data_IF_893419637070
#
_entry.id   IF_893419637070
#
_cell.length_a   1.000
_cell.length_b   1.000
_cell.length_c   1.000
_cell.angle_alpha   90.00
_cell.angle_beta   90.00
_cell.angle_gamma   90.00
#
_symmetry.space_group_name_H-M   'P 1'
#
loop_
_entity.id
_entity.type
_entity.pdbx_description
1 polymer ?
#
# COMPACT_ATOMS: atom_id res chain seq x y z
N UNK A 1 16.49 19.60 -2.09
CA UNK A 1 15.20 19.29 -2.82
C UNK A 1 14.79 20.47 -3.14
N UNK A 2 14.12 20.60 -4.56
CA UNK A 2 13.58 22.42 -5.41
C UNK A 2 12.27 21.78 -4.28
N UNK A 3 11.45 23.18 -3.79
CA UNK A 3 10.42 22.89 -3.55
C UNK A 3 9.24 23.24 -4.90
N UNK A 4 9.77 23.00 -5.91
CA UNK A 4 8.85 22.87 -7.20
C UNK A 4 8.89 21.42 -7.92
N UNK A 5 9.27 20.23 -7.17
CA UNK A 5 8.95 18.74 -7.29
C UNK A 5 7.57 18.67 -7.10
N UNK A 6 6.09 18.86 -7.90
CA UNK A 6 5.12 18.26 -7.79
C UNK A 6 5.29 16.85 -8.11
N UNK A 7 4.90 16.08 -7.19
CA UNK A 7 4.83 15.00 -7.04
C UNK A 7 3.60 14.41 -7.71
N UNK A 8 3.73 13.18 -8.67
CA UNK A 8 2.65 12.54 -9.99
C UNK A 8 1.22 12.18 -8.55
N UNK A 9 1.83 11.52 -7.48
CA UNK A 9 0.64 11.16 -6.40
C UNK A 9 -0.11 12.51 -5.80
N UNK A 10 -0.04 13.90 -6.09
CA UNK A 10 -0.30 15.03 -5.15
C UNK A 10 -1.91 15.48 -5.90
N UNK A 11 -2.17 14.88 -7.35
CA UNK A 11 -3.42 15.19 -8.03
C UNK A 11 -4.64 14.08 -7.54
N UNK A 12 -4.14 13.10 -6.82
CA UNK A 12 -4.88 12.57 -6.40
C UNK A 12 -5.30 12.30 -5.22
N UNK A 13 -4.71 13.41 -3.96
CA UNK A 13 -4.41 13.03 -2.88
C UNK A 13 -6.34 13.65 -2.51
N UNK A 14 -6.44 14.81 -3.29
CA UNK A 14 -7.89 15.31 -2.99
C UNK A 14 -9.28 14.23 -3.00
N UNK A 15 -8.82 13.68 -4.37
CA UNK A 15 -9.67 12.50 -4.73
C UNK A 15 -9.96 11.82 -3.48
N UNK A 16 -8.60 11.15 -3.31
CA UNK A 16 -8.85 10.05 -2.09
C UNK A 16 -9.12 10.99 -0.74
N UNK A 17 -9.20 12.08 -0.47
CA UNK A 17 -9.60 12.98 0.53
C UNK A 17 -11.09 13.09 0.78
N UNK A 18 -11.68 13.54 -0.47
CA UNK A 18 -12.90 13.55 -0.90
C UNK A 18 -13.47 12.14 -0.41
N UNK A 19 -13.08 11.17 -1.01
CA UNK A 19 -13.56 9.55 -0.61
C UNK A 19 -13.56 8.83 0.55
N UNK A 20 -12.19 9.42 1.60
CA UNK A 20 -12.41 8.83 3.20
C UNK A 20 -13.78 10.13 3.38
N UNK A 21 -13.73 11.19 3.09
CA UNK A 21 -14.68 12.01 4.04
C UNK A 21 -16.60 11.17 3.73
N UNK A 22 -16.48 10.90 2.66
CA UNK A 22 -17.39 9.86 1.83
C UNK A 22 -18.17 8.47 2.62
N UNK A 23 -17.07 8.14 3.30
CA UNK A 23 -16.94 6.87 3.40
C UNK A 23 -16.06 6.74 4.73
N UNK A 24 -16.68 6.45 6.25
CA UNK A 24 -15.75 6.64 7.36
C UNK A 24 -15.24 5.11 7.67
N UNK A 25 -15.75 3.96 6.32
CA UNK A 25 -14.90 3.03 6.75
C UNK A 25 -13.89 2.99 5.46
N UNK A 26 -12.59 2.70 5.41
CA UNK A 26 -11.63 2.33 4.78
C UNK A 26 -12.01 1.74 3.39
N UNK A 27 -11.43 1.90 1.84
CA UNK A 27 -12.03 1.40 0.70
C UNK A 27 -12.24 -0.01 1.19
N UNK A 28 -12.79 -0.52 0.70
CA UNK A 28 -13.67 -2.00 0.47
C UNK A 28 -12.48 -3.21 0.42
N UNK A 29 -11.16 -2.41 -0.63
CA UNK A 29 -9.95 -3.87 -0.48
C UNK A 29 -9.24 -3.35 0.93
N UNK A 30 -9.25 -2.38 1.59
CA UNK A 30 -8.56 -2.21 2.76
C UNK A 30 -8.93 -2.96 3.54
N UNK A 31 -10.46 -2.94 3.78
CA UNK A 31 -10.88 -3.31 5.13
C UNK A 31 -10.87 -5.39 4.86
N UNK A 32 -10.62 -5.58 3.60
CA UNK A 32 -10.61 -7.37 3.65
C UNK A 32 -8.86 -7.19 4.10
N UNK A 33 -7.95 -6.54 3.44
CA UNK A 33 -6.53 -6.62 3.89
C UNK A 33 -6.63 -6.46 5.45
N UNK A 34 -7.28 -5.46 6.25
CA UNK A 34 -7.56 -5.26 7.72
C UNK A 34 -7.64 -6.66 8.40
N UNK A 35 -8.90 -6.73 8.12
CA UNK A 35 -9.60 -8.77 8.52
C UNK A 35 -8.56 -9.25 8.53
N UNK A 36 -7.57 -9.68 7.21
CA UNK A 36 -6.69 -10.68 6.93
C UNK A 36 -6.08 -10.20 8.07
N UNK A 37 -5.14 -9.12 8.29
CA UNK A 37 -3.95 -8.66 9.36
C UNK A 37 -4.75 -9.31 10.75
N UNK A 38 -5.50 -8.96 11.04
CA UNK A 38 -6.29 -9.33 12.32
C UNK A 38 -6.57 -10.69 12.84
N UNK A 39 -6.36 -11.52 11.24
CA UNK A 39 -6.64 -12.83 11.76
C UNK A 39 -4.81 -13.38 11.86
N UNK A 40 -3.97 -12.66 11.22
CA UNK A 40 -2.64 -12.69 11.53
C UNK A 40 -1.91 -12.66 12.17
N UNK A 41 -2.80 -12.27 13.61
CA UNK A 41 -1.92 -11.78 14.66
C UNK A 41 -1.81 -9.92 14.83
N UNK A 42 -2.52 -9.33 14.32
CA UNK A 42 -2.14 -7.85 14.10
C UNK A 42 -2.24 -7.08 15.76
N UNK A 43 -2.80 -7.72 16.46
CA UNK A 43 -3.05 -7.29 17.90
C UNK A 43 -2.17 -6.78 18.40
N UNK A 44 -1.52 -5.58 19.06
CA UNK A 44 -0.18 -4.95 20.23
C UNK A 44 1.16 -5.24 19.79
N UNK A 45 1.18 -5.17 17.76
CA UNK A 45 2.33 -4.93 17.04
C UNK A 45 2.58 -3.86 16.77
N UNK A 46 3.42 -3.65 16.01
CA UNK A 46 4.10 -2.47 15.75
C UNK A 46 3.34 -2.70 13.92
N UNK A 47 3.37 -1.99 13.26
CA UNK A 47 3.21 -1.81 11.56
C UNK A 47 3.40 -0.62 10.84
N UNK A 48 4.12 -1.16 9.37
CA UNK A 48 4.79 -0.18 8.60
C UNK A 48 4.04 -0.16 7.33
N UNK A 49 3.47 0.72 7.14
CA UNK A 49 2.56 0.54 6.24
C UNK A 49 3.35 1.87 4.71
N UNK A 50 3.49 1.10 3.91
CA UNK A 50 4.85 1.88 2.68
C UNK A 50 3.86 1.83 1.71
N UNK A 51 3.57 3.21 1.09
CA UNK A 51 2.81 3.44 -0.18
C UNK A 51 1.47 4.30 0.70
N UNK A 52 1.77 4.46 2.07
CA UNK A 52 0.25 4.84 3.18
C UNK A 52 -0.29 5.87 2.24
N UNK A 53 -0.30 6.52 1.28
CA UNK A 53 -0.95 7.55 1.03
C UNK A 53 -1.26 8.54 1.81
N UNK A 54 -3.04 8.83 2.14
CA UNK A 54 -3.69 9.54 3.08
C UNK A 54 -3.35 8.84 4.53
N UNK A 55 -2.97 7.45 4.57
CA UNK A 55 -2.64 6.66 5.87
C UNK A 55 -4.03 6.02 6.32
N UNK A 56 -5.45 5.69 5.53
CA UNK A 56 -6.34 5.30 5.61
C UNK A 56 -6.09 3.74 6.50
N UNK A 57 -5.08 2.70 5.65
CA UNK A 57 -4.61 1.55 6.65
C UNK A 57 -4.56 1.57 7.70
N UNK A 58 -2.92 2.37 7.82
CA UNK A 58 -2.29 2.86 8.75
C UNK A 58 -2.96 3.31 9.90
N UNK A 59 -3.91 4.06 10.14
CA UNK A 59 -5.09 4.56 11.06
C UNK A 59 -5.56 3.66 11.43
N UNK A 60 -6.59 2.39 10.84
CA UNK A 60 -7.55 1.96 10.70
C UNK A 60 -6.59 0.37 11.51
N UNK A 61 -5.78 0.18 11.40
CA UNK A 61 -4.42 -1.04 12.01
C UNK A 61 -4.78 -0.57 13.44
N UNK A 62 -3.99 0.91 13.83
CA UNK A 62 -4.19 1.38 15.25
C UNK A 62 -5.05 1.13 15.76
N UNK A 63 -6.84 1.45 15.41
CA UNK A 63 -8.17 1.63 15.95
C UNK A 63 -8.05 -0.09 15.97
N UNK A 64 -7.95 -0.93 15.41
CA UNK A 64 -7.96 -2.26 15.33
C UNK A 64 -7.15 -3.15 16.26
N UNK A 65 -6.27 -2.03 16.89
CA UNK A 65 -5.42 -3.03 18.30
C UNK A 65 -3.72 -3.15 18.28
N UNK A 66 -3.44 -2.24 16.91
CA UNK A 66 -2.26 -2.58 16.72
C UNK A 66 -1.60 -1.24 17.93
N UNK A 67 -0.07 -1.83 17.99
CA UNK A 67 0.45 -1.08 19.24
C UNK A 67 0.68 0.58 18.31
N UNK A 68 1.37 0.40 17.31
CA UNK A 68 1.55 1.75 16.56
C UNK A 68 1.39 1.20 15.09
N UNK A 69 1.81 2.39 14.28
CA UNK A 69 1.59 2.35 13.00
C UNK A 69 3.09 3.38 12.00
N UNK A 70 3.45 3.11 11.67
CA UNK A 70 4.32 4.41 10.74
C UNK A 70 4.09 3.96 9.24
N UNK A 71 3.64 5.22 8.56
CA UNK A 71 3.18 5.22 6.90
C UNK A 71 4.74 6.06 6.46
N UNK A 72 5.09 5.28 5.26
CA UNK A 72 5.97 6.40 4.30
C UNK A 72 5.04 6.17 2.58
N UNK A 73 4.95 7.66 2.22
CA UNK A 73 4.85 7.90 1.02
C UNK A 73 5.26 9.07 -0.04
N UNK A 74 5.26 8.88 -1.56
CA UNK A 74 6.38 9.73 -1.91
C UNK A 74 5.40 11.03 -2.04
N UNK A 75 4.02 11.12 -1.83
CA UNK A 75 3.72 12.61 -1.82
C UNK A 75 3.59 13.16 -0.39
N UNK A 76 4.57 14.46 -0.73
CA UNK A 76 3.88 15.69 0.72
C UNK A 76 2.65 15.69 0.91
N UNK A 77 1.86 16.06 -0.19
CA UNK A 77 0.58 16.26 0.53
C UNK A 77 -0.65 15.06 0.80
N UNK A 78 0.14 14.17 0.75
CA UNK A 78 -1.05 12.67 1.08
C UNK A 78 -0.22 12.64 2.32
N UNK A 79 1.11 12.66 3.06
CA UNK A 79 1.48 12.85 3.96
C UNK A 79 1.21 13.72 5.17
N UNK A 80 0.80 15.09 4.75
CA UNK A 80 0.16 16.25 5.48
C UNK A 80 -1.25 15.73 5.52
N UNK A 81 -2.41 14.86 4.24
CA UNK A 81 -3.36 14.08 5.09
C UNK A 81 -3.58 13.33 5.94
N UNK A 82 -2.24 12.51 6.05
CA UNK A 82 -2.24 11.04 6.79
C UNK A 82 -2.13 11.83 8.48
N UNK A 83 -1.59 12.80 8.87
CA UNK A 83 -1.44 13.22 9.76
C UNK A 83 -2.40 13.94 10.73
N UNK A 84 -3.11 15.06 9.42
CA UNK A 84 -4.26 15.46 9.59
C UNK A 84 -5.01 14.37 9.94
N UNK A 85 -5.58 13.41 9.38
CA UNK A 85 -6.77 12.47 9.75
C UNK A 85 -6.35 11.45 10.89
N UNK A 86 -5.38 11.21 11.15
CA UNK A 86 -4.53 10.13 12.60
C UNK A 86 -5.42 11.50 13.73
N UNK A 87 -4.85 12.74 13.32
CA UNK A 87 -5.26 13.40 14.53
C UNK A 87 -6.65 13.74 14.66
N UNK A 88 -8.08 13.59 13.71
CA UNK A 88 -9.07 13.63 13.73
C UNK A 88 -9.76 12.52 14.17
N UNK A 89 -9.24 11.12 13.90
CA UNK A 89 -9.42 9.95 14.49
C UNK A 89 -8.87 9.75 15.61
N UNK A 90 -8.55 10.38 16.40
CA UNK A 90 -7.56 10.01 17.60
C UNK A 90 -6.51 9.26 18.15
N UNK A 91 -5.39 8.84 16.72
CA UNK A 91 -4.58 8.00 17.02
C UNK A 91 -3.38 8.61 16.03
N UNK A 92 -3.24 9.92 16.30
CA UNK A 92 -2.08 10.47 16.19
C UNK A 92 -0.77 10.27 16.61
N UNK A 93 -0.96 10.11 18.23
CA UNK A 93 0.31 9.69 19.10
C UNK A 93 0.77 8.43 18.81
N UNK A 94 -0.03 7.26 18.23
CA UNK A 94 0.15 6.31 17.78
C UNK A 94 0.60 6.30 16.68
N UNK A 95 0.43 6.84 15.85
CA UNK A 95 1.12 6.84 14.11
C UNK A 95 2.58 7.66 13.78
N UNK A 96 2.84 7.62 12.68
CA UNK A 96 3.93 8.52 12.21
C UNK A 96 3.59 8.48 11.13
N UNK A 97 4.17 9.83 10.09
CA UNK A 97 3.74 9.77 8.87
C UNK A 97 4.75 10.47 8.50
N UNK A 98 5.69 9.56 7.14
CA UNK A 98 6.96 10.88 6.65
C UNK A 98 6.94 10.28 5.28
N UNK A 99 7.39 11.80 4.36
CA UNK A 99 7.74 11.93 3.26
C UNK A 99 9.10 10.68 3.01
N UNK A 100 9.10 9.94 1.94
CA UNK A 100 9.87 9.15 1.41
C UNK A 100 9.79 8.09 0.40
N UNK A 101 10.52 7.56 -0.65
CA UNK A 101 10.46 6.23 -1.30
C UNK A 101 11.13 5.16 -0.90
N UNK A 102 9.86 4.27 -0.28
CA UNK A 102 10.14 2.92 0.43
C UNK A 102 11.17 1.60 -0.57
N UNK A 103 11.59 2.47 -1.67
CA UNK A 103 12.64 1.28 -2.30
C UNK A 103 13.80 1.84 -1.88
N UNK A 104 14.14 3.14 -1.86
CA UNK A 104 15.54 3.66 -1.21
C UNK A 104 15.79 4.24 0.39
N UNK A 105 14.70 3.99 1.08
CA UNK A 105 15.01 4.34 2.53
C UNK A 105 15.57 2.92 2.94
N UNK A 106 16.70 3.05 4.32
CA UNK A 106 16.56 2.60 5.23
C UNK A 106 14.98 2.57 6.34
N UNK A 107 14.58 1.38 6.40
CA UNK A 107 13.37 1.37 6.54
C UNK A 107 13.83 0.91 7.90
N UNK A 108 12.68 1.10 8.65
CA UNK A 108 12.59 0.49 10.01
C UNK A 108 12.12 -0.98 10.26
N UNK A 109 12.26 -1.96 11.02
CA UNK A 109 11.63 -2.80 11.02
C UNK A 109 10.46 -2.67 11.76
N UNK A 110 9.49 -3.28 11.83
CA UNK A 110 8.47 -4.00 12.57
C UNK A 110 7.49 -5.37 12.25
N UNK A 111 6.78 -5.52 12.84
CA UNK A 111 6.42 -6.78 13.41
C UNK A 111 5.37 -7.11 11.72
N UNK A 112 4.88 -6.51 11.33
CA UNK A 112 3.96 -6.01 10.12
C UNK A 112 4.23 -4.98 9.29
N UNK A 113 4.49 -5.66 8.61
CA UNK A 113 4.63 -4.69 6.77
C UNK A 113 3.77 -4.93 5.63
N UNK A 114 3.29 -4.04 5.37
CA UNK A 114 1.63 -4.06 4.44
C UNK A 114 2.29 -2.67 3.20
N UNK A 115 1.73 -3.01 1.85
CA UNK A 115 2.18 -2.80 0.93
C UNK A 115 0.30 -2.44 0.04
N UNK A 116 -0.58 -1.62 0.51
CA UNK A 116 -1.62 -1.84 0.03
C UNK A 116 -1.88 -0.89 -1.39
N UNK A 117 -2.02 -1.84 -2.51
CA UNK A 117 -2.43 -0.83 -3.80
C UNK A 117 -1.14 -0.26 -4.71
N UNK A 118 0.27 -0.72 -3.87
CA UNK A 118 1.32 0.09 -4.13
C UNK A 118 2.02 -0.67 -5.27
N UNK A 119 2.18 -1.64 -5.64
CA UNK A 119 2.81 -2.30 -6.40
C UNK A 119 2.74 -2.39 -7.82
N UNK A 120 1.59 -1.28 -7.98
CA UNK A 120 0.51 -1.38 -9.15
C UNK A 120 1.07 0.42 -9.60
N UNK A 121 1.80 1.01 -8.59
CA UNK A 121 2.30 1.96 -9.16
C UNK A 121 4.02 2.38 -8.83
N UNK A 122 4.36 1.38 -8.87
CA UNK A 122 5.75 1.32 -8.71
C UNK A 122 6.49 0.40 -9.66
N UNK A 123 7.51 1.03 -10.33
CA UNK A 123 8.27 0.41 -11.82
C UNK A 123 8.36 -0.45 -11.91
N UNK A 124 9.94 -0.88 -10.25
CA UNK A 124 10.95 -1.52 -9.76
C UNK A 124 10.29 -2.42 -8.79
N UNK A 125 9.56 -3.91 -9.22
CA UNK A 125 8.64 -4.47 -7.66
C UNK A 125 9.72 -4.87 -7.01
N UNK A 126 10.74 -5.48 -7.77
CA UNK A 126 11.98 -6.13 -6.90
C UNK A 126 13.04 -5.23 -5.44
N UNK A 127 13.22 -3.98 -6.29
CA UNK A 127 13.61 -2.95 -5.26
C UNK A 127 12.97 -2.82 -3.95
N UNK A 128 11.48 -2.71 -4.09
CA UNK A 128 10.45 -2.50 -3.51
C UNK A 128 10.48 -3.56 -2.36
N UNK A 129 10.27 -4.81 -3.16
CA UNK A 129 10.27 -6.27 -2.32
C UNK A 129 11.17 -6.08 -1.28
N UNK A 130 12.36 -6.23 -2.06
CA UNK A 130 14.09 -6.32 -1.27
C UNK A 130 13.62 -5.41 0.29
N UNK A 131 13.65 -3.97 0.38
CA UNK A 131 13.73 -3.30 1.24
C UNK A 131 12.54 -4.12 2.25
N UNK A 132 11.10 -3.78 1.60
CA UNK A 132 9.76 -4.33 2.66
C UNK A 132 10.35 -5.70 3.24
N UNK A 133 10.58 -6.60 2.35
CA UNK A 133 10.58 -7.98 3.27
C UNK A 133 11.74 -8.07 4.22
N UNK A 134 12.99 -7.23 3.95
CA UNK A 134 13.89 -6.94 4.96
C UNK A 134 13.38 -6.25 6.35
N UNK A 135 12.40 -5.40 6.34
CA UNK A 135 11.76 -4.79 7.08
C UNK A 135 10.91 -5.53 8.17
N UNK A 136 10.40 -6.74 7.47
CA UNK A 136 8.66 -7.62 7.59
C UNK A 136 9.55 -8.30 9.17
N UNK A 137 8.90 -8.20 9.91
CA UNK A 137 9.40 -8.82 11.02
C UNK A 137 8.77 -10.37 11.13
N UNK A 138 7.11 -10.71 11.14
CA UNK A 138 6.64 -11.59 11.59
C UNK A 138 5.36 -11.60 10.36
N UNK A 139 4.94 -10.61 9.41
CA UNK A 139 3.13 -10.77 9.09
C UNK A 139 3.91 -9.84 7.42
N UNK A 140 3.27 -10.18 6.74
CA UNK A 140 3.87 -9.23 5.53
C UNK A 140 2.42 -9.32 4.56
N UNK A 141 1.78 -8.12 4.13
CA UNK A 141 0.38 -8.40 3.42
C UNK A 141 0.53 -7.30 2.36
N UNK A 142 -0.47 -7.38 1.00
CA UNK A 142 -0.21 -6.86 -0.29
C UNK A 142 -1.54 -6.75 -0.63
N UNK A 143 -1.71 -5.92 -1.40
CA UNK A 143 -2.89 -6.00 -2.49
C UNK A 143 -2.00 -5.50 -3.88
N UNK A 144 -2.20 -6.50 -4.68
CA UNK A 144 -2.12 -6.05 -6.60
C UNK A 144 -3.17 -6.46 -7.31
N UNK A 145 -2.97 -5.56 -8.50
CA UNK A 145 -3.97 -5.87 -9.53
C UNK A 145 -3.99 -7.42 -9.92
N UNK A 146 -5.27 -7.98 -10.46
CA UNK A 146 -4.84 -9.27 -11.03
C UNK A 146 -4.04 -9.50 -12.06
N UNK A 147 -3.30 -10.36 -12.45
CA UNK A 147 -2.41 -10.50 -13.17
C UNK A 147 -2.70 -11.59 -14.20
N UNK A 148 -3.68 -12.45 -13.36
CA UNK A 148 -3.97 -13.95 -14.42
C UNK A 148 -5.39 -13.53 -14.82
N UNK A 149 -5.43 -15.16 -15.84
CA UNK A 149 -6.71 -15.16 -16.11
C UNK A 149 -7.36 -14.56 -16.88
N UNK A 150 -8.49 -14.12 -17.65
CA UNK A 150 -9.45 -13.50 -18.36
C UNK A 150 -8.98 -12.04 -17.91
N UNK A 151 -9.54 -11.77 -16.37
CA UNK A 151 -9.42 -10.40 -15.98
C UNK A 151 -8.37 -9.66 -15.99
N UNK A 152 -7.07 -10.64 -15.92
CA UNK A 152 -5.82 -9.93 -15.80
C UNK A 152 -5.52 -9.88 -17.14
N UNK A 153 -5.74 -10.27 -18.50
CA UNK A 153 -5.71 -10.09 -19.39
C UNK A 153 -6.07 -8.66 -20.15
N UNK A 154 -7.60 -8.49 -19.46
CA UNK A 154 -8.80 -7.35 -19.66
C UNK A 154 -7.81 -6.08 -18.81
N UNK A 155 -7.31 -6.54 -17.82
CA UNK A 155 -6.87 -5.13 -16.88
C UNK A 155 -5.66 -5.21 -17.59
N UNK A 156 -4.69 -6.02 -18.43
CA UNK A 156 -3.12 -5.33 -18.98
C UNK A 156 -3.61 -4.37 -20.08
N UNK A 157 -4.76 -4.81 -20.79
CA UNK A 157 -5.17 -4.11 -22.03
C UNK A 157 -5.86 -2.56 -21.42
N UNK A 158 -6.60 -2.73 -20.56
CA UNK A 158 -7.20 -1.60 -19.79
C UNK A 158 -5.75 -0.41 -19.00
N UNK A 159 -5.29 -1.26 -18.36
CA UNK A 159 -3.72 0.01 -17.82
C UNK A 159 -2.96 0.14 -19.17
N UNK A 160 -3.16 -0.81 -20.18
CA UNK A 160 -2.20 0.02 -21.73
C UNK A 160 -2.45 1.45 -22.27
N UNK A 161 -4.41 1.47 -22.19
CA UNK A 161 -5.11 2.37 -22.72
C UNK A 161 -5.18 3.71 -21.50
N UNK A 162 -4.90 3.38 -19.88
CA UNK A 162 -4.96 4.65 -18.82
C UNK A 162 -3.61 4.95 -19.20
N UNK A 163 -2.46 3.96 -19.49
CA UNK A 163 -1.08 4.52 -19.35
C UNK A 163 -1.01 5.70 -20.79
N UNK A 164 -1.67 5.68 -22.10
CA UNK A 164 -1.73 6.04 -22.94
C UNK A 164 -1.93 7.23 -22.59
N UNK A 165 -3.50 7.21 -22.58
CA UNK A 165 -4.15 8.72 -21.81
C UNK A 165 -3.25 9.68 -21.24
N UNK A 166 -2.91 8.67 -19.99
CA UNK A 166 -2.12 9.82 -18.64
C UNK A 166 -0.67 10.14 -19.25
N UNK A 167 -0.09 9.86 -20.69
CA UNK A 167 0.56 10.03 -21.44
C UNK A 167 0.56 10.99 -22.19
N UNK A 168 -0.61 11.30 -23.10
CA UNK A 168 -1.20 12.31 -23.65
C UNK A 168 -1.42 13.50 -23.04
N UNK A 169 -2.17 13.29 -21.56
CA UNK A 169 -2.69 14.23 -21.08
C UNK A 169 -1.05 14.67 -19.28
N UNK A 170 0.13 14.60 -20.05
CA UNK A 170 1.35 15.07 -19.28
C UNK A 170 1.08 16.24 -18.44
N UNK A 171 0.54 17.53 -18.59
CA UNK A 171 0.34 18.53 -17.76
C UNK A 171 0.10 18.20 -16.55
N UNK A 172 -0.87 17.10 -16.74
CA UNK A 172 -1.78 16.91 -15.31
C UNK A 172 -1.56 15.41 -14.88
N UNK A 173 -1.01 14.63 -15.15
CA UNK A 173 -0.50 13.60 -14.91
C UNK A 173 1.01 13.26 -15.05
N UNK A 174 1.79 13.98 -14.70
CA UNK A 174 3.14 14.00 -14.82
C UNK A 174 4.03 12.93 -14.69
N UNK A 175 3.96 12.16 -15.48
CA UNK A 175 5.16 10.61 -14.83
C UNK A 175 4.33 9.70 -14.13
N UNK A 176 3.10 9.53 -14.14
CA UNK A 176 1.88 8.79 -13.22
C UNK A 176 2.09 7.44 -14.13
N UNK A 177 2.04 6.70 -13.90
CA UNK A 177 1.66 5.24 -14.69
C UNK A 177 1.00 3.96 -13.60
N UNK A 178 0.68 2.72 -14.40
CA UNK A 178 0.13 2.01 -13.55
C UNK A 178 1.11 0.57 -14.53
N UNK A 179 0.92 -0.48 -13.12
CA UNK A 179 1.71 -1.40 -13.76
C UNK A 179 0.79 -2.75 -13.12
N UNK A 180 0.74 -4.10 -14.09
CA UNK A 180 0.57 -5.47 -13.39
C UNK A 180 1.44 -5.98 -13.43
N UNK A 181 2.51 -6.59 -12.24
CA UNK A 181 3.27 -7.19 -11.76
C UNK A 181 2.76 -8.65 -11.95
N UNK A 182 3.61 -9.50 -12.23
CA UNK A 182 3.17 -10.84 -11.99
C UNK A 182 3.06 -11.49 -10.30
N UNK A 183 2.09 -11.48 -10.21
CA UNK A 183 1.05 -11.75 -8.86
C UNK A 183 2.22 -13.28 -8.23
N UNK A 184 2.59 -14.28 -8.65
CA UNK A 184 3.24 -15.46 -8.30
C UNK A 184 5.09 -15.20 -8.23
N UNK A 185 5.75 -14.14 -8.56
CA UNK A 185 6.98 -13.86 -8.44
C UNK A 185 6.68 -13.22 -7.36
N UNK A 186 6.22 -11.97 -6.81
CA UNK A 186 5.93 -11.87 -5.44
C UNK A 186 5.86 -12.71 -4.59
N UNK A 187 4.52 -13.48 -4.59
CA UNK A 187 4.17 -14.76 -3.79
C UNK A 187 5.78 -15.99 -4.00
N UNK A 188 6.39 -16.32 -4.86
CA UNK A 188 7.57 -16.80 -4.51
C UNK A 188 8.99 -16.29 -3.65
N UNK A 189 8.89 -13.99 -3.97
CA UNK A 189 10.05 -14.04 -3.13
C UNK A 189 9.11 -13.97 -1.69
N UNK A 190 8.47 -13.44 -1.50
CA UNK A 190 7.90 -13.66 -0.04
C UNK A 190 8.03 -15.11 0.75
N UNK A 191 7.66 -15.78 -0.24
CA UNK A 191 7.64 -17.18 0.35
C UNK A 191 9.18 -17.54 0.66
N UNK A 192 9.86 -17.23 -0.02
CA UNK A 192 11.80 -17.33 -0.29
C UNK A 192 12.69 -16.64 1.03
N UNK A 193 12.03 -15.66 2.06
CA UNK A 193 12.30 -15.17 2.82
C UNK A 193 11.78 -15.52 4.18
N UNK A 194 10.69 -16.97 4.30
CA UNK A 194 9.96 -18.00 5.37
C UNK A 194 8.90 -17.73 5.59
N UNK A 195 7.71 -16.74 4.70
CA UNK A 195 6.65 -16.49 4.88
C UNK A 195 5.86 -17.58 4.90
N UNK A 196 4.96 -17.97 5.34
CA UNK A 196 4.04 -18.60 4.87
C UNK A 196 2.95 -17.82 4.50
N UNK A 197 1.60 -18.36 3.48
CA UNK A 197 0.22 -17.57 3.31
C UNK A 197 -0.75 -17.76 4.44
N UNK A 198 -1.23 -16.79 4.95
CA UNK A 198 -2.06 -16.77 5.83
C UNK A 198 -3.58 -16.80 5.46
N UNK A 199 -3.70 -15.94 4.26
CA UNK A 199 -4.74 -15.65 3.83
C UNK A 199 -4.20 -15.29 1.99
N UNK A 200 -5.04 -16.04 0.78
CA UNK A 200 -4.86 -15.75 -0.64
C UNK A 200 -6.36 -15.27 -0.99
N UNK A 201 -6.27 -14.30 -1.06
CA UNK A 201 -8.28 -13.89 -2.03
C UNK A 201 -7.74 -13.26 -3.52
N UNK A 202 -8.88 -13.22 -4.13
CA UNK A 202 -9.07 -12.72 -5.18
C UNK A 202 -10.23 -12.14 -5.06
N UNK A 203 -10.61 -10.72 -4.96
CA UNK A 203 -11.65 -9.56 -4.77
C UNK A 203 -12.07 -8.70 -5.52
N UNK A 204 -13.55 -8.64 -5.88
CA UNK A 204 -14.16 -7.89 -7.24
C UNK A 204 -13.17 -8.34 -8.45
N UNK A 205 -12.92 -9.31 -9.02
CA UNK A 205 -12.41 -9.88 -9.82
C UNK A 205 -11.05 -9.14 -10.49
N UNK A 206 -10.87 -8.03 -9.55
CA UNK A 206 -9.72 -7.09 -9.93
C UNK A 206 -8.84 -6.67 -9.02
N UNK A 207 -8.60 -7.24 -8.13
CA UNK A 207 -7.71 -6.88 -6.85
C UNK A 207 -7.33 -8.85 -6.19
N UNK A 208 -6.14 -8.77 -6.12
CA UNK A 208 -5.14 -10.20 -5.56
C UNK A 208 -4.68 -9.60 -4.04
N UNK A 209 -5.30 -10.02 -3.15
CA UNK A 209 -5.02 -9.97 -1.52
C UNK A 209 -4.00 -11.20 -1.33
N UNK A 210 -3.39 -10.70 -0.78
CA UNK A 210 -2.09 -12.06 0.38
C UNK A 210 -1.75 -11.46 1.60
N UNK A 211 -1.81 -12.17 2.88
CA UNK A 211 -1.52 -11.80 3.88
C UNK A 211 -0.54 -13.50 4.46
N UNK A 212 0.74 -13.19 4.57
CA UNK A 212 1.97 -14.36 5.08
C UNK A 212 1.81 -13.79 6.49
N UNK A 213 2.39 -14.72 7.35
CA UNK A 213 3.05 -14.51 8.45
C UNK A 213 4.24 -16.36 8.27
N UNK A 214 5.15 -15.37 9.78
CA UNK A 214 6.20 -16.36 9.82
C UNK A 214 6.10 -17.42 10.72
N UNK A 215 5.87 -18.90 10.60
CA UNK A 215 6.12 -19.34 11.54
C UNK A 215 6.28 -19.25 13.48
N UNK A 216 6.00 -19.76 14.19
CA UNK A 216 6.54 -19.53 15.25
C UNK A 216 7.51 -20.53 15.56
#
# INVERSE_FOLDING_TARGET
>A
MNDDEHCCFDDWVDHWSEEAKRRPTAAKVTVYLLDALERAGLRDRSVLDLGCGIGDLAIETVRHGAASARGYDLSPKAIEQARRLAGERGVGDRTAFEVGDAAELDLPSADVVVLNRVFCCYPDVNALLERSLAAAGSVYGFTVPRSKGFAGALGRVLTAMSNLWYRLRRKRYAGFRVYIHDVDRIDARVRAEGFVPVRRETRRFAWDLAVYAKPA
#
